data_IF_377924008383
#
_entry.id   IF_377924008383
#
_cell.length_a   1.000
_cell.length_b   1.000
_cell.length_c   1.000
_cell.angle_alpha   90.00
_cell.angle_beta   90.00
_cell.angle_gamma   90.00
#
_symmetry.space_group_name_H-M   'P 1'
#
loop_
_entity.id
_entity.type
_entity.pdbx_description
1 polymer ?
#
# COMPACT_ATOMS: atom_id res chain seq x y z
N UNK A 1 5.61 -5.65 -14.21
CA UNK A 1 5.34 -4.17 -13.69
C UNK A 1 4.50 -2.70 -14.27
N UNK A 2 4.14 -2.10 -13.88
CA UNK A 2 3.37 -0.48 -14.37
C UNK A 2 4.19 0.59 -13.58
N UNK A 3 4.59 1.28 -13.67
CA UNK A 3 4.50 2.43 -12.90
C UNK A 3 4.28 3.76 -13.81
N UNK A 4 3.90 5.06 -12.86
CA UNK A 4 3.96 6.23 -13.36
C UNK A 4 4.26 7.46 -12.27
N UNK A 5 5.10 8.23 -12.90
CA UNK A 5 4.44 9.59 -11.94
C UNK A 5 3.42 10.80 -11.82
N UNK A 6 3.36 11.26 -10.78
CA UNK A 6 2.34 12.02 -11.16
C UNK A 6 2.65 12.97 -9.85
N UNK A 7 2.08 14.47 -10.18
CA UNK A 7 1.81 15.84 -9.52
C UNK A 7 0.45 15.28 -8.32
N UNK A 8 0.92 14.98 -7.55
CA UNK A 8 -0.36 14.77 -6.35
C UNK A 8 -0.20 15.70 -5.31
N UNK A 9 -1.75 16.10 -5.49
CA UNK A 9 -1.47 17.70 -4.58
C UNK A 9 -0.16 18.68 -4.34
N UNK A 10 0.37 18.60 -5.64
CA UNK A 10 1.67 19.33 -5.84
C UNK A 10 2.50 19.28 -5.60
N UNK A 11 2.98 17.81 -5.17
CA UNK A 11 4.36 16.67 -4.35
C UNK A 11 3.90 15.81 -5.88
N UNK A 12 5.65 15.94 -6.23
CA UNK A 12 5.82 14.44 -7.81
C UNK A 12 5.45 13.38 -7.11
N UNK A 13 5.05 12.39 -7.06
CA UNK A 13 4.79 11.40 -6.64
C UNK A 13 5.28 10.21 -8.02
N UNK A 14 5.91 9.26 -7.64
CA UNK A 14 5.56 8.09 -8.07
C UNK A 14 5.01 7.03 -7.75
N UNK A 15 4.69 6.15 -8.51
CA UNK A 15 3.94 4.71 -8.16
C UNK A 15 4.81 3.72 -9.17
N UNK A 16 4.73 2.80 -8.18
CA UNK A 16 4.96 1.28 -8.96
C UNK A 16 3.93 0.18 -8.36
N UNK A 17 3.72 -0.06 -9.80
CA UNK A 17 2.42 -1.61 -9.19
C UNK A 17 3.21 -2.94 -9.86
N UNK A 18 3.70 -3.70 -8.98
CA UNK A 18 4.11 -4.99 -9.23
C UNK A 18 3.05 -6.17 -9.08
N UNK A 19 2.72 -7.34 -9.63
CA UNK A 19 2.05 -8.16 -9.62
C UNK A 19 2.54 -9.25 -9.08
N UNK A 20 2.64 -9.80 -8.41
CA UNK A 20 2.81 -11.76 -7.87
C UNK A 20 1.87 -12.30 -8.14
N UNK A 21 2.35 -13.91 -8.10
CA UNK A 21 1.57 -15.08 -7.68
C UNK A 21 0.00 -14.48 -6.75
N UNK A 22 0.56 -13.81 -5.50
CA UNK A 22 -0.05 -14.36 -3.92
C UNK A 22 -0.35 -12.72 -3.88
N UNK A 23 0.42 -11.80 -4.34
CA UNK A 23 0.47 -10.34 -3.84
C UNK A 23 0.61 -9.25 -4.76
N UNK A 24 0.38 -8.13 -4.91
CA UNK A 24 -0.11 -6.83 -5.21
C UNK A 24 1.46 -5.59 -4.25
N UNK A 25 2.61 -5.85 -4.94
CA UNK A 25 3.30 -4.93 -4.17
C UNK A 25 3.06 -3.45 -5.12
N UNK A 26 3.08 -2.43 -4.10
CA UNK A 26 2.49 -0.79 -4.21
C UNK A 26 3.39 0.11 -3.98
N UNK A 27 4.33 0.19 -4.62
CA UNK A 27 4.94 1.68 -3.66
C UNK A 27 4.78 2.90 -4.69
N UNK A 28 4.22 3.75 -3.31
CA UNK A 28 4.04 5.41 -3.21
C UNK A 28 5.27 6.26 -2.61
N UNK A 29 5.91 6.65 -3.21
CA UNK A 29 7.11 7.25 -2.90
C UNK A 29 7.20 8.91 -3.34
N UNK A 30 7.24 9.74 -2.43
CA UNK A 30 8.10 11.44 -2.86
C UNK A 30 9.11 11.58 -1.86
N UNK A 31 9.89 12.54 -2.67
CA UNK A 31 11.55 12.76 -2.45
C UNK A 31 12.32 11.56 -2.39
N UNK A 32 12.04 10.68 -3.14
CA UNK A 32 12.47 9.42 -3.34
C UNK A 32 12.90 8.57 -2.01
N UNK A 33 11.92 8.62 -0.97
CA UNK A 33 11.80 7.62 0.27
C UNK A 33 11.43 6.77 0.20
N UNK A 34 11.68 5.58 0.76
CA UNK A 34 10.96 4.22 0.91
C UNK A 34 9.89 4.44 1.81
N UNK A 35 9.66 5.25 2.70
CA UNK A 35 8.63 5.74 3.76
C UNK A 35 8.31 4.38 4.51
N UNK A 36 7.27 3.96 4.84
CA UNK A 36 6.62 3.19 6.12
C UNK A 36 6.38 1.70 4.81
N UNK A 37 6.96 0.60 4.93
CA UNK A 37 6.13 -0.69 4.78
C UNK A 37 4.92 -1.60 5.50
N UNK A 38 3.93 -1.06 4.35
CA UNK A 38 2.59 -2.43 5.35
C UNK A 38 2.19 -3.45 4.56
N UNK A 39 1.74 -4.71 5.22
CA UNK A 39 1.58 -5.71 4.46
C UNK A 39 -0.19 -5.27 5.01
N UNK A 40 -0.80 -5.46 4.01
CA UNK A 40 -2.24 -5.85 4.12
C UNK A 40 -2.72 -6.82 3.66
N UNK A 41 -3.64 -7.25 4.43
CA UNK A 41 -3.57 -8.84 4.26
C UNK A 41 -5.79 -8.90 4.59
N UNK A 42 -6.64 -9.73 3.13
CA UNK A 42 -7.92 -9.36 3.33
C UNK A 42 -8.12 -10.47 4.23
N UNK A 43 -8.55 -10.41 5.52
CA UNK A 43 -9.24 -10.69 6.45
C UNK A 43 -10.60 -11.49 5.98
N UNK A 44 -10.67 -12.97 5.64
CA UNK A 44 -11.90 -13.50 5.11
C UNK A 44 -13.33 -13.90 6.13
N UNK A 45 -12.89 -13.66 7.18
CA UNK A 45 -14.11 -12.87 8.72
C UNK A 45 -14.46 -11.65 8.64
N UNK A 46 -15.26 -11.12 7.33
CA UNK A 46 -15.64 -9.77 7.61
C UNK A 46 -17.55 -10.12 7.47
N UNK A 47 -18.19 -9.63 8.40
CA UNK A 47 -19.33 -9.09 8.40
C UNK A 47 -20.41 -8.64 7.86
N UNK A 48 -19.65 -7.87 6.61
CA UNK A 48 -19.81 -7.27 5.21
C UNK A 48 -20.28 -8.34 4.22
N UNK A 49 -21.41 -8.67 3.78
CA UNK A 49 -21.50 -9.52 2.69
C UNK A 49 -21.08 -8.63 1.56
N UNK A 50 -20.13 -9.67 0.68
CA UNK A 50 -19.33 -8.74 -0.78
C UNK A 50 -17.95 -7.75 -0.17
N UNK A 51 -17.41 -7.72 0.98
CA UNK A 51 -16.18 -7.19 1.36
C UNK A 51 -15.23 -7.77 2.13
N UNK A 52 -14.40 -8.65 2.03
CA UNK A 52 -13.69 -8.86 3.42
C UNK A 52 -12.93 -7.52 4.08
N UNK A 53 -13.05 -7.95 5.31
CA UNK A 53 -12.46 -7.35 6.35
C UNK A 53 -10.44 -6.35 6.18
N UNK A 54 -10.16 -5.78 6.17
CA UNK A 54 -8.74 -5.70 6.33
C UNK A 54 -7.76 -5.89 7.36
N UNK A 55 -6.98 -6.72 7.91
CA UNK A 55 -6.22 -6.23 9.22
C UNK A 55 -4.48 -5.66 8.10
N UNK A 56 -4.15 -4.90 8.82
CA UNK A 56 -2.58 -4.19 8.37
C UNK A 56 -1.63 -4.78 9.16
N UNK A 57 -0.50 -4.54 8.57
CA UNK A 57 0.93 -4.79 10.06
C UNK A 57 2.06 -3.83 9.09
N UNK A 58 2.39 -2.90 10.14
CA UNK A 58 3.70 -2.43 9.49
C UNK A 58 4.96 -3.58 9.77
N UNK A 59 5.35 -3.22 8.79
CA UNK A 59 6.73 -4.06 8.69
C UNK A 59 7.88 -3.39 9.07
N UNK A 60 8.04 -2.23 8.09
CA UNK A 60 9.10 -0.84 8.09
C UNK A 60 8.62 -0.09 8.67
N UNK A 61 9.06 1.45 9.90
CA UNK A 61 8.79 2.39 9.77
C UNK A 61 7.89 2.53 11.06
N UNK A 62 7.23 3.44 11.18
CA UNK A 62 6.92 3.61 12.54
C UNK A 62 5.22 3.35 12.68
N UNK A 63 5.22 2.42 13.23
CA UNK A 63 3.74 2.09 14.02
C UNK A 63 2.96 2.92 14.33
N UNK A 64 1.99 3.68 14.13
CA UNK A 64 0.98 4.47 14.49
C UNK A 64 -0.30 4.81 14.39
N UNK A 65 -1.36 4.27 15.05
CA UNK A 65 -2.50 4.29 15.13
C UNK A 65 -2.84 5.99 15.19
N UNK A 66 -2.99 6.79 13.83
CA UNK A 66 -3.45 8.02 13.77
C UNK A 66 -4.59 8.34 14.59
#
# INVERSE_FOLDING_TARGET
>A
SKQREEVVHGVPTEVVCTAFSNSVLVVVTQYGKMGTIVYVDPNTIGDNVGRPSLTTKVLLGKDEVR
#
